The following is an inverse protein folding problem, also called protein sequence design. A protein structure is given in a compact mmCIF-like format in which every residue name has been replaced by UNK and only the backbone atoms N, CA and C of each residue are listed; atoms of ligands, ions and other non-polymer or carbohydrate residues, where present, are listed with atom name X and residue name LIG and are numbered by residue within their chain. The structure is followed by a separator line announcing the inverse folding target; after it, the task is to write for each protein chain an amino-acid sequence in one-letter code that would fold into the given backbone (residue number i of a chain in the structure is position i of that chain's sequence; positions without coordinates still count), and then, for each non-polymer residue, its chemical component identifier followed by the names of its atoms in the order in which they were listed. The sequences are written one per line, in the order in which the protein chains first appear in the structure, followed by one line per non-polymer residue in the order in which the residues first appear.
data_IF_318961004668
#
_entry.id   IF_318961004668
#
_cell.length_a   1.000
_cell.length_b   1.000
_cell.length_c   1.000
_cell.angle_alpha   90.00
_cell.angle_beta   90.00
_cell.angle_gamma   90.00
#
_symmetry.space_group_name_H-M   'P 1'
#
loop_
_entity.id
_entity.type
_entity.pdbx_description
1 polymer ?
#
# COMPACT_ATOMS: atom_id res chain seq x y z
N UNK A 1 -3.78 19.55 -14.40
CA UNK A 1 -4.54 18.20 -14.21
C UNK A 1 -3.85 17.63 -13.11
N UNK A 2 -4.10 17.11 -12.17
CA UNK A 2 -3.13 16.24 -11.35
C UNK A 2 -3.66 14.80 -11.48
N UNK A 3 -2.45 14.30 -11.54
CA UNK A 3 -2.26 12.80 -11.43
C UNK A 3 -2.21 11.86 -10.37
N UNK A 4 -3.15 10.93 -9.83
CA UNK A 4 -3.15 10.24 -8.94
C UNK A 4 -2.82 8.31 -9.56
N UNK A 5 -1.65 8.33 -8.62
CA UNK A 5 -1.38 6.79 -9.49
C UNK A 5 -1.62 5.72 -8.11
N UNK A 6 -2.73 5.00 -8.08
CA UNK A 6 -2.27 3.88 -7.42
C UNK A 6 -1.65 2.39 -7.49
N UNK A 7 -0.60 2.19 -6.62
CA UNK A 7 -0.19 1.05 -6.67
C UNK A 7 -0.72 -0.06 -5.76
N UNK A 8 -1.41 -1.87 -6.50
CA UNK A 8 -1.99 -2.33 -5.23
C UNK A 8 -1.79 -3.85 -5.86
N UNK A 9 -1.05 -4.51 -5.26
CA UNK A 9 -0.47 -6.01 -5.39
C UNK A 9 -1.56 -6.51 -6.46
N UNK A 10 -2.61 -6.93 -5.96
CA UNK A 10 -3.65 -8.22 -6.35
C UNK A 10 -4.77 -7.49 -6.98
N UNK A 11 -5.37 -8.34 -7.86
CA UNK A 11 -6.41 -7.25 -8.69
C UNK A 11 -8.19 -8.07 -7.58
N UNK A 12 -7.47 -8.53 -6.89
CA UNK A 12 -8.79 -9.39 -6.15
C UNK A 12 -9.07 -7.59 -5.14
N UNK A 13 -7.84 -7.00 -4.80
CA UNK A 13 -7.79 -5.72 -3.87
C UNK A 13 -8.52 -4.52 -4.94
N UNK A 14 -7.51 -4.52 -5.92
CA UNK A 14 -8.11 -3.18 -6.95
C UNK A 14 -9.54 -3.28 -7.90
N UNK A 15 -9.62 -4.57 -8.06
CA UNK A 15 -11.23 -5.17 -8.92
C UNK A 15 -11.86 -3.74 -8.24
N UNK A 16 -12.37 -4.24 -7.03
CA UNK A 16 -13.92 -3.49 -6.61
C UNK A 16 -13.62 -1.34 -6.98
N UNK A 17 -12.52 -1.02 -6.80
CA UNK A 17 -12.54 0.61 -7.55
C UNK A 17 -12.01 0.33 -8.97
N UNK A 18 -11.53 -0.55 -9.34
CA UNK A 18 -11.69 0.13 -11.15
C UNK A 18 -12.82 -0.46 -11.58
N UNK A 19 -14.02 -1.17 -11.05
CA UNK A 19 -15.61 -1.05 -10.92
C UNK A 19 -16.24 -0.23 -11.28
N UNK A 20 -15.63 0.37 -9.95
CA UNK A 20 -16.54 1.74 -9.07
C UNK A 20 -16.01 2.96 -10.37
N UNK A 21 -14.76 3.19 -10.72
CA UNK A 21 -14.67 4.31 -11.38
C UNK A 21 -14.75 3.97 -13.31
N UNK A 22 -15.42 2.82 -13.34
CA UNK A 22 -15.04 2.45 -14.97
C UNK A 22 -13.51 2.65 -15.80
N UNK A 23 -12.65 2.45 -14.74
CA UNK A 23 -11.25 2.27 -15.62
C UNK A 23 -10.99 1.42 -16.09
N UNK A 24 -10.47 2.06 -17.60
CA UNK A 24 -10.38 0.99 -18.76
C UNK A 24 -8.83 0.95 -18.60
N UNK A 25 -8.60 -1.12 -18.85
CA UNK A 25 -6.96 -1.27 -19.12
C UNK A 25 -6.60 -0.73 -19.89
N UNK A 26 -5.09 -0.48 -19.98
CA UNK A 26 -3.99 -0.20 -21.31
C UNK A 26 -3.59 -1.47 -21.62
N UNK A 27 -3.51 -2.08 -22.52
CA UNK A 27 -3.21 -3.57 -22.81
C UNK A 27 -1.11 -3.16 -23.28
N UNK A 28 -0.56 -3.92 -22.72
CA UNK A 28 1.03 -3.73 -23.13
C UNK A 28 1.73 -2.34 -22.74
N UNK A 29 0.91 -1.44 -21.74
CA UNK A 29 1.57 -0.64 -21.83
C UNK A 29 2.89 -0.40 -21.09
N UNK A 30 2.93 -1.39 -20.41
CA UNK A 30 4.40 -1.77 -19.35
C UNK A 30 5.25 -2.42 -20.23
N UNK A 31 4.72 -3.15 -21.53
CA UNK A 31 5.54 -4.44 -22.28
C UNK A 31 6.91 -4.39 -22.35
N UNK A 32 7.88 -5.36 -21.59
CA UNK A 32 7.61 -6.47 -21.58
C UNK A 32 7.54 -7.00 -20.33
N UNK A 33 7.04 -5.71 -19.27
CA UNK A 33 7.11 -6.22 -18.17
C UNK A 33 5.44 -6.83 -17.64
N UNK A 34 4.79 -7.58 -16.23
CA UNK A 34 3.60 -8.35 -16.28
C UNK A 34 2.75 -7.12 -15.68
N UNK A 35 3.24 -5.94 -15.59
CA UNK A 35 2.43 -4.74 -14.91
C UNK A 35 0.76 -4.91 -16.00
N UNK A 36 -0.05 -4.40 -14.67
CA UNK A 36 -1.18 -4.36 -15.79
C UNK A 36 -1.43 -2.35 -14.95
N UNK A 37 -1.86 -1.69 -16.35
CA UNK A 37 -2.35 -0.31 -16.23
C UNK A 37 -3.93 -0.43 -16.09
N UNK A 38 -4.59 0.40 -15.39
CA UNK A 38 -6.05 0.88 -15.68
C UNK A 38 -5.97 2.28 -15.53
N UNK A 39 -6.56 2.94 -16.24
CA UNK A 39 -6.87 4.33 -16.36
C UNK A 39 -8.25 5.25 -16.80
N UNK A 40 -8.33 6.26 -16.14
CA UNK A 40 -9.68 6.57 -16.62
C UNK A 40 -9.50 8.25 -15.56
N UNK A 41 -10.71 8.85 -15.27
CA UNK A 41 -10.44 10.29 -15.07
C UNK A 41 -11.94 10.66 -14.01
N UNK A 42 -11.37 11.26 -13.33
CA UNK A 42 -12.52 11.87 -11.84
C UNK A 42 -12.16 13.49 -12.01
N UNK A 43 -12.85 14.17 -12.47
CA UNK A 43 -13.42 15.40 -12.75
C UNK A 43 -11.98 16.09 -13.13
N UNK A 44 -11.72 16.66 -12.73
CA UNK A 44 -10.44 17.37 -13.42
C UNK A 44 -8.50 16.46 -12.51
N UNK A 45 -9.04 15.32 -11.97
CA UNK A 45 -7.73 14.27 -11.66
C UNK A 45 -7.93 13.45 -12.85
N UNK A 46 -6.29 12.69 -13.20
CA UNK A 46 -6.27 11.86 -14.19
C UNK A 46 -5.69 10.55 -13.16
N UNK A 47 -6.68 9.56 -13.30
CA UNK A 47 -6.63 8.57 -11.91
C UNK A 47 -6.27 7.16 -13.04
N UNK A 48 -4.79 6.58 -12.33
CA UNK A 48 -4.14 5.56 -12.57
C UNK A 48 -4.45 4.61 -11.45
N UNK A 49 -4.23 3.46 -12.28
CA UNK A 49 -4.48 1.89 -10.69
C UNK A 49 -3.33 1.08 -11.78
N UNK A 50 -2.33 0.76 -11.01
CA UNK A 50 -1.05 -0.12 -11.46
C UNK A 50 -1.07 -1.19 -10.60
N UNK A 51 -1.23 -2.18 -11.31
CA UNK A 51 -1.21 -4.15 -10.78
C UNK A 51 0.34 -4.39 -10.59
N UNK A 52 1.03 -5.03 -10.15
CA UNK A 52 2.06 -5.67 -10.26
C UNK A 52 1.96 -6.85 -11.43
N UNK A 53 0.82 -7.52 -11.64
CA UNK A 53 0.59 -8.17 -12.78
C UNK A 53 0.44 -9.50 -12.37
N UNK A 54 0.26 -10.63 -13.04
CA UNK A 54 0.68 -12.37 -12.62
C UNK A 54 1.82 -12.89 -13.09
N UNK A 55 2.33 -13.91 -12.82
CA UNK A 55 3.08 -14.72 -13.04
C UNK A 55 2.95 -16.52 -12.96
N UNK A 56 2.73 -17.45 -13.85
CA UNK A 56 2.34 -18.81 -13.63
C UNK A 56 0.75 -18.52 -12.93
N UNK A 57 0.15 -17.84 -12.96
CA UNK A 57 -1.48 -17.84 -12.71
C UNK A 57 -1.67 -17.31 -11.37
N UNK A 58 -0.83 -17.10 -11.00
CA UNK A 58 -0.66 -16.11 -9.63
C UNK A 58 -0.35 -14.44 -9.53
N UNK A 59 -1.14 -13.74 -8.84
CA UNK A 59 -0.53 -12.35 -8.72
C UNK A 59 0.77 -12.22 -8.46
N UNK A 60 1.86 -11.14 -8.73
CA UNK A 60 2.68 -10.86 -7.91
C UNK A 60 2.47 -10.07 -6.69
N UNK A 61 3.06 -10.49 -5.61
CA UNK A 61 3.29 -10.11 -4.18
C UNK A 61 4.71 -9.64 -3.66
N UNK A 62 5.10 -8.93 -2.96
CA UNK A 62 6.11 -8.37 -2.29
C UNK A 62 7.15 -7.59 -2.88
N UNK A 63 8.04 -7.25 -1.74
CA UNK A 63 8.98 -6.37 -2.11
C UNK A 63 9.46 -6.20 -3.64
N UNK A 64 9.75 -7.01 -4.38
CA UNK A 64 10.47 -7.09 -5.69
C UNK A 64 9.59 -6.35 -7.06
N UNK A 65 8.31 -7.31 -6.78
CA UNK A 65 7.14 -6.55 -8.02
C UNK A 65 6.79 -5.25 -7.61
N UNK A 66 6.48 -5.12 -6.25
CA UNK A 66 6.46 -3.62 -5.48
C UNK A 66 7.02 -2.63 -5.87
N UNK A 67 8.70 -2.44 -6.31
CA UNK A 67 9.38 -1.81 -6.91
C UNK A 67 9.50 -1.29 -7.86
N UNK A 68 9.82 -2.72 -8.69
CA UNK A 68 9.44 -2.68 -10.32
C UNK A 68 8.47 -1.96 -10.70
N UNK A 69 7.09 -2.25 -10.27
CA UNK A 69 5.92 -1.74 -10.58
C UNK A 69 6.02 -0.20 -10.25
N UNK A 70 6.40 0.65 -8.99
CA UNK A 70 6.42 1.45 -8.74
C UNK A 70 7.31 2.41 -9.71
N UNK A 71 8.52 2.03 -10.08
CA UNK A 71 9.32 2.31 -10.95
C UNK A 71 8.70 2.79 -11.84
N UNK A 72 8.46 1.89 -12.72
CA UNK A 72 7.69 2.05 -14.25
C UNK A 72 6.29 3.12 -14.18
N UNK A 73 5.56 2.80 -13.09
CA UNK A 73 4.32 3.56 -13.04
C UNK A 73 5.02 5.15 -12.80
N UNK A 74 6.13 5.10 -11.63
CA UNK A 74 6.63 6.67 -11.54
C UNK A 74 7.42 7.61 -12.56
N UNK A 75 8.02 6.65 -13.40
CA UNK A 75 8.90 7.15 -14.44
C UNK A 75 7.84 7.41 -16.21
N UNK A 76 6.73 6.65 -16.47
CA UNK A 76 6.44 6.38 -17.11
C UNK A 76 4.60 7.54 -17.21
N UNK A 77 4.47 7.52 -16.04
CA UNK A 77 2.97 8.25 -15.75
C UNK A 77 3.20 9.35 -15.38
N UNK A 78 4.15 10.08 -13.98
CA UNK A 78 4.89 10.61 -13.73
C UNK A 78 3.79 11.52 -13.03
N UNK A 79 3.29 10.67 -11.77
CA UNK A 79 2.21 10.58 -10.63
C UNK A 79 2.96 12.41 -9.78
N UNK A 80 1.46 13.10 -9.63
CA UNK A 80 1.86 13.89 -8.52
C UNK A 80 1.70 12.82 -7.14
N UNK A 81 0.95 12.16 -6.78
CA UNK A 81 0.97 11.48 -5.85
C UNK A 81 0.54 9.77 -6.05
N UNK A 82 1.53 9.25 -5.49
CA UNK A 82 1.46 8.12 -5.19
C UNK A 82 0.37 7.40 -4.07
N UNK A 83 -0.73 6.49 -4.27
CA UNK A 83 -1.60 5.75 -3.23
C UNK A 83 -0.90 4.15 -3.64
N UNK A 84 -0.30 3.72 -1.90
CA UNK A 84 -0.10 2.48 -2.20
C UNK A 84 -1.30 1.56 -0.92
N UNK A 85 -2.05 1.44 -1.81
CA UNK A 85 -3.43 0.42 -1.76
C UNK A 85 -3.51 -0.83 -1.74
N UNK A 86 -3.62 -1.51 -0.31
CA UNK A 86 -4.28 -2.77 0.05
C UNK A 86 -4.38 -3.31 1.12
N UNK A 87 -4.05 -4.82 1.36
CA UNK A 87 -4.62 -5.24 2.60
C UNK A 87 -3.03 -5.73 3.18
N UNK A 88 -3.51 -5.65 4.77
CA UNK A 88 -2.38 -6.26 5.55
C UNK A 88 -2.98 -7.17 6.89
N UNK A 89 -2.16 -7.21 7.45
CA UNK A 89 -2.21 -8.15 8.88
C UNK A 89 -1.94 -7.14 9.64
N UNK A 90 -2.50 -6.80 11.02
CA UNK A 90 -2.30 -6.22 11.83
C UNK A 90 -2.34 -7.06 13.57
N UNK A 91 -2.37 -5.85 14.57
CA UNK A 91 -2.07 -6.99 15.81
C UNK A 91 -3.44 -6.36 16.77
N UNK A 92 -4.08 -7.29 17.44
CA UNK A 92 -5.34 -7.06 18.18
C UNK A 92 -4.77 -6.27 19.29
N UNK A 93 -3.49 -6.54 20.03
CA UNK A 93 -3.30 -6.00 21.32
C UNK A 93 -3.33 -4.24 21.06
N UNK A 94 -2.95 -4.29 19.93
CA UNK A 94 -3.25 -2.70 19.22
C UNK A 94 -4.31 -2.04 19.00
N UNK A 95 -5.77 -2.70 19.27
CA UNK A 95 -6.89 -2.25 18.78
C UNK A 95 -7.24 -2.59 17.15
N UNK A 96 -6.37 -3.05 16.32
CA UNK A 96 -6.91 -3.78 15.07
C UNK A 96 -7.97 -4.14 15.28
N UNK A 97 -8.90 -4.56 13.80
CA UNK A 97 -9.95 -5.31 13.82
C UNK A 97 -10.24 -5.68 12.17
N UNK A 98 -10.99 -6.95 11.97
CA UNK A 98 -10.71 -7.11 10.48
C UNK A 98 -11.37 -6.56 9.75
N UNK A 99 -11.15 -6.05 8.70
CA UNK A 99 -11.58 -5.00 7.88
C UNK A 99 -11.59 -3.43 7.85
N UNK A 100 -10.94 -3.06 9.33
CA UNK A 100 -10.74 -1.68 9.61
C UNK A 100 -9.47 -0.80 8.80
N UNK A 101 -9.73 -0.02 8.21
CA UNK A 101 -9.05 0.66 7.07
C UNK A 101 -7.88 1.67 8.02
N UNK A 102 -7.06 1.81 7.85
CA UNK A 102 -5.82 2.59 8.28
C UNK A 102 -5.25 3.48 7.25
N UNK A 103 -4.58 4.95 7.83
CA UNK A 103 -3.75 5.65 6.91
C UNK A 103 -2.12 5.30 7.61
N UNK A 104 -1.76 5.26 6.35
CA UNK A 104 -0.42 4.56 7.50
C UNK A 104 0.37 5.82 7.47
N UNK A 105 1.21 5.92 8.86
CA UNK A 105 2.29 7.08 9.17
C UNK A 105 3.40 6.87 8.87
N UNK A 106 3.70 6.00 8.16
CA UNK A 106 5.23 5.86 7.29
C UNK A 106 5.17 4.59 6.85
N UNK A 107 6.71 3.87 6.23
CA UNK A 107 6.32 2.60 6.48
C UNK A 107 7.99 1.99 6.54
N UNK A 108 8.52 1.22 6.96
CA UNK A 108 9.57 0.42 7.17
C UNK A 108 9.81 -1.14 6.15
N UNK A 109 11.01 -1.92 6.57
CA UNK A 109 11.04 -3.38 6.21
C UNK A 109 11.16 -3.65 8.02
N UNK A 110 10.91 -4.64 8.02
CA UNK A 110 11.15 -5.38 8.70
C UNK A 110 11.82 -7.22 8.74
N UNK A 111 12.30 -7.25 7.65
CA UNK A 111 12.70 -8.30 7.25
C UNK A 111 14.58 -8.35 6.69
N UNK A 112 14.34 -7.30 6.81
CA UNK A 112 15.90 -6.81 5.96
C UNK A 112 16.97 -6.87 6.80
N UNK A 113 17.94 -7.86 6.83
CA UNK A 113 19.40 -7.87 7.74
C UNK A 113 20.15 -7.76 6.90
N UNK A 114 20.81 -5.93 6.84
CA UNK A 114 22.01 -6.17 6.61
C UNK A 114 22.92 -5.60 7.75
N UNK A 115 23.80 -6.64 7.93
CA UNK A 115 24.70 -6.63 9.08
C UNK A 115 25.77 -5.52 8.80
N UNK A 116 26.41 -4.45 9.53
CA UNK A 116 27.09 -3.74 9.37
C UNK A 116 27.29 -2.21 10.52
N UNK A 117 27.75 -1.20 9.63
CA UNK A 117 27.83 0.09 10.54
C UNK A 117 26.11 0.90 10.65
N UNK A 118 25.81 1.62 11.55
CA UNK A 118 24.80 2.33 11.82
C UNK A 118 24.12 2.67 10.42
N UNK A 119 24.88 3.06 9.17
CA UNK A 119 24.40 3.36 8.18
C UNK A 119 23.79 1.91 7.23
N UNK A 120 24.19 0.96 7.51
CA UNK A 120 23.63 -0.61 7.29
C UNK A 120 22.65 -0.61 7.74
N UNK A 121 22.74 -0.41 8.77
CA UNK A 121 21.12 -0.55 10.00
C UNK A 121 20.18 0.35 9.23
N UNK A 122 20.26 1.42 9.25
CA UNK A 122 19.71 2.60 9.08
C UNK A 122 18.83 2.48 7.75
N UNK A 123 19.88 2.13 6.77
CA UNK A 123 19.47 1.35 5.20
C UNK A 123 18.37 0.44 5.31
N UNK A 124 18.71 -1.06 6.48
CA UNK A 124 18.37 -2.16 5.91
C UNK A 124 16.81 -2.12 6.32
N UNK A 125 16.82 -0.81 7.63
CA UNK A 125 15.05 -0.78 8.38
C UNK A 125 14.54 0.24 7.46
N UNK A 126 14.79 0.99 6.62
CA UNK A 126 14.22 2.37 5.50
C UNK A 126 13.58 3.29 6.87
N UNK A 127 12.79 4.63 6.53
CA UNK A 127 11.71 5.06 6.80
C UNK A 127 11.16 5.93 5.91
N UNK A 128 10.24 5.28 5.20
CA UNK A 128 9.54 6.09 4.09
C UNK A 128 8.13 6.83 4.81
N UNK A 129 8.65 8.57 4.79
CA UNK A 129 7.70 9.42 5.00
C UNK A 129 6.19 9.15 4.73
N UNK A 130 4.88 9.24 5.09
CA UNK A 130 3.48 9.43 4.20
C UNK A 130 4.31 10.50 3.50
N UNK A 131 3.14 11.07 2.51
CA UNK A 131 2.53 12.51 2.10
C UNK A 131 2.33 13.27 3.51
N UNK A 132 2.36 14.49 3.41
CA UNK A 132 2.85 15.56 4.45
C UNK A 132 1.28 15.79 5.13
N UNK A 133 0.19 15.79 4.14
CA UNK A 133 -0.70 15.59 4.47
C UNK A 133 -1.95 14.19 4.72
N UNK A 134 -1.26 13.20 4.97
CA UNK A 134 -1.68 11.91 5.19
C UNK A 134 -2.42 12.19 6.83
N UNK A 135 -1.54 12.69 7.90
CA UNK A 135 -2.61 12.87 9.21
C UNK A 135 -3.85 13.80 9.05
N UNK A 136 -3.69 15.05 8.21
CA UNK A 136 -4.76 15.58 8.52
C UNK A 136 -6.34 14.74 7.62
N UNK A 137 -5.71 14.21 6.23
CA UNK A 137 -6.66 13.39 5.70
C UNK A 137 -7.34 11.85 6.70
N UNK A 138 -6.87 11.70 7.49
CA UNK A 138 -6.79 10.68 8.57
C UNK A 138 -7.96 10.91 9.66
N UNK A 139 -7.63 12.22 9.62
CA UNK A 139 -8.53 13.01 10.70
C UNK A 139 -10.05 13.06 9.98
N UNK A 140 -9.86 14.05 9.23
CA UNK A 140 -10.92 14.73 8.47
C UNK A 140 -11.91 13.20 7.89
N UNK A 141 -11.45 12.04 7.89
CA UNK A 141 -11.84 10.74 7.26
C UNK A 141 -12.13 9.77 8.74
N UNK A 142 -11.93 10.49 10.05
CA UNK A 142 -11.88 9.69 11.02
C UNK A 142 -11.51 8.38 11.04
N UNK A 143 -10.22 8.04 10.17
CA UNK A 143 -9.92 6.88 9.94
C UNK A 143 -8.58 6.50 11.07
N UNK A 144 -7.78 5.66 11.53
CA UNK A 144 -6.63 5.74 12.47
C UNK A 144 -5.71 5.71 11.75
N UNK A 145 -4.70 6.21 12.37
CA UNK A 145 -3.21 5.71 11.61
C UNK A 145 -2.40 4.54 12.30
N UNK A 146 -1.66 4.19 11.23
CA UNK A 146 -0.80 3.33 11.82
C UNK A 146 0.50 2.89 10.77
N UNK A 147 1.75 2.70 11.61
CA UNK A 147 3.18 2.21 10.67
C UNK A 147 3.04 1.20 10.33
N UNK A 148 3.35 1.15 8.53
CA UNK A 148 2.97 -0.29 7.86
C UNK A 148 4.89 -0.30 7.87
N UNK A 149 4.90 -2.00 7.67
CA UNK A 149 5.88 -2.71 7.91
C UNK A 149 6.11 -4.03 7.36
N UNK A 150 6.80 -3.74 6.37
CA UNK A 150 6.79 -4.14 5.55
C UNK A 150 8.22 -5.84 4.95
N UNK A 151 7.70 -6.93 4.37
CA UNK A 151 8.74 -8.07 4.59
C UNK A 151 8.59 -8.44 3.26
N UNK A 152 8.98 -10.09 2.94
CA UNK A 152 8.73 -10.34 2.05
C UNK A 152 8.11 -11.86 1.98
N UNK A 153 7.45 -12.00 3.15
CA UNK A 153 7.21 -13.16 3.97
C UNK A 153 5.59 -13.22 3.97
N UNK A 154 4.58 -13.92 3.84
CA UNK A 154 3.05 -13.41 4.39
C UNK A 154 2.84 -14.02 5.84
N UNK A 155 3.94 -14.83 6.22
CA UNK A 155 3.90 -15.18 7.33
C UNK A 155 4.78 -14.72 8.01
N UNK A 156 5.44 -14.93 9.50
CA UNK A 156 5.54 -13.88 10.79
C UNK A 156 6.97 -14.81 11.31
N UNK A 157 7.70 -14.59 11.26
CA UNK A 157 9.00 -15.58 12.05
C UNK A 157 9.33 -14.27 13.68
N UNK A 158 9.77 -15.07 14.50
CA UNK A 158 9.89 -14.41 15.61
C UNK A 158 10.96 -13.47 15.57
N UNK A 159 11.71 -13.55 14.73
CA UNK A 159 13.49 -12.31 14.37
C UNK A 159 12.56 -10.96 13.72
N UNK A 160 10.89 -11.51 12.90
CA UNK A 160 10.51 -9.92 12.32
C UNK A 160 9.52 -9.22 13.25
N UNK A 161 8.54 -10.29 14.14
CA UNK A 161 8.19 -9.63 15.48
C UNK A 161 9.52 -8.63 16.52
N UNK A 162 9.87 -8.81 16.39
CA UNK A 162 11.10 -8.51 17.40
C UNK A 162 11.09 -7.01 16.50
N UNK A 163 11.78 -7.02 15.53
CA UNK A 163 12.25 -5.66 14.94
C UNK A 163 10.59 -5.13 14.58
N UNK A 164 9.17 -5.39 14.18
CA UNK A 164 7.96 -4.89 14.16
C UNK A 164 7.75 -3.97 15.78
N UNK A 165 7.98 -4.62 17.00
CA UNK A 165 7.95 -3.84 17.88
C UNK A 165 8.84 -3.63 18.37
N UNK A 166 10.09 -3.61 18.15
CA UNK A 166 11.24 -2.10 18.37
C UNK A 166 11.07 -1.04 17.68
N UNK A 167 10.52 -0.89 16.68
CA UNK A 167 10.45 0.27 15.45
C UNK A 167 8.64 0.33 15.68
N UNK A 168 7.91 0.22 16.22
CA UNK A 168 6.43 0.59 16.26
C UNK A 168 5.48 0.25 15.03
N UNK A 169 6.08 -1.15 14.93
CA UNK A 169 4.77 -1.43 13.26
C UNK A 169 3.96 -1.57 13.98
N UNK A 170 2.52 -1.84 13.48
CA UNK A 170 1.24 -1.98 13.39
C UNK A 170 0.95 -2.57 12.46
N UNK A 171 1.01 -2.56 11.18
CA UNK A 171 0.47 -2.77 9.83
C UNK A 171 1.21 -3.44 8.94
N UNK A 172 1.03 -5.26 9.50
CA UNK A 172 2.24 -5.59 8.48
C UNK A 172 1.63 -6.05 6.62
N UNK A 173 2.64 -5.65 6.02
CA UNK A 173 2.10 -5.91 4.78
C UNK A 173 3.12 -6.45 4.00
N UNK A 174 3.48 -6.75 2.60
CA UNK A 174 4.17 -7.05 1.87
C UNK A 174 5.02 -6.17 0.99
N UNK A 175 4.19 -5.15 0.56
CA UNK A 175 5.03 -3.73 -0.93
C UNK A 175 5.41 -2.62 0.20
N UNK A 176 4.67 -1.44 1.07
CA UNK A 176 4.30 -0.74 1.48
C UNK A 176 5.56 0.05 1.62
N UNK A 177 7.06 -0.42 2.42
CA UNK A 177 7.99 -0.21 2.34
C UNK A 177 8.71 0.22 0.78
N UNK A 178 8.39 -0.98 0.17
CA UNK A 178 9.41 -0.92 -1.34
C UNK A 178 8.55 0.04 -2.06
N UNK A 179 7.10 0.33 -2.24
CA UNK A 179 6.27 1.49 -2.52
C UNK A 179 7.22 2.88 -2.32
N UNK A 180 7.38 3.15 -0.92
CA UNK A 180 8.29 4.28 0.06
C UNK A 180 9.72 4.67 -0.37
N UNK A 181 10.49 3.49 -0.85
CA UNK A 181 11.35 3.45 -1.47
C UNK A 181 11.82 4.36 -2.75
N UNK A 182 10.81 3.37 -3.09
CA UNK A 182 11.10 3.66 -4.82
C UNK A 182 10.30 5.66 -4.84
N UNK A 183 9.73 5.55 -3.98
CA UNK A 183 8.74 7.21 -4.19
C UNK A 183 9.89 7.91 -3.57
N UNK A 184 10.32 7.75 -2.56
CA UNK A 184 11.37 8.36 -1.94
C UNK A 184 13.25 8.77 -3.26
N UNK A 185 12.86 8.14 -3.73
CA UNK A 185 14.06 8.08 -4.60
C UNK A 185 13.65 9.14 -5.82
N UNK A 186 12.39 9.12 -6.19
CA UNK A 186 12.13 9.83 -7.32
C UNK A 186 11.29 11.45 -6.34
N UNK A 187 11.56 12.07 -5.29
CA UNK A 187 10.80 12.98 -4.99
C UNK A 187 9.14 12.73 -4.84
N UNK A 188 8.55 11.70 -5.48
CA UNK A 188 6.79 11.48 -5.25
C UNK A 188 6.40 11.28 -3.76
N UNK A 189 5.65 12.03 -3.51
CA UNK A 189 4.60 12.14 -2.30
C UNK A 189 4.27 10.44 -2.34
N UNK A 190 3.89 9.99 -1.23
CA UNK A 190 3.31 8.09 -1.19
C UNK A 190 2.29 8.50 -0.09
N UNK A 191 0.59 8.02 -0.26
CA UNK A 191 0.08 7.95 0.94
C UNK A 191 -0.43 6.18 0.70
N UNK A 192 -0.35 5.75 1.93
CA UNK A 192 -0.40 4.32 2.52
C UNK A 192 -2.11 4.24 2.71
N UNK A 193 -2.58 3.29 2.24
CA UNK A 193 -3.87 3.51 2.58
C UNK A 193 -4.02 1.31 2.89
N UNK A 194 -4.08 0.85 4.28
CA UNK A 194 -4.24 -0.84 4.14
C UNK A 194 -5.69 -0.94 4.98
N UNK A 195 -6.20 -1.91 4.57
CA UNK A 195 -7.28 -2.70 5.04
C UNK A 195 -6.60 -4.13 5.60
N UNK A 196 -7.27 -4.50 6.90
CA UNK A 196 -7.01 -5.24 7.98
C UNK A 196 -7.71 -6.32 7.48
N UNK A 197 -6.85 -8.14 7.26
CA UNK A 197 -7.60 -9.41 6.58
C UNK A 197 -7.06 -10.50 7.38
N UNK A 198 -6.16 -9.88 8.55
CA UNK A 198 -5.77 -10.99 9.65
C UNK A 198 -4.76 -10.43 10.98
N UNK A 199 -5.01 -11.52 11.65
CA UNK A 199 -4.46 -10.71 13.51
C UNK A 199 -2.90 -11.08 13.44
N UNK A 200 -2.43 -11.17 13.28
CA UNK A 200 -0.47 -10.71 13.67
C UNK A 200 -0.41 -11.79 15.18
N UNK A 201 -1.13 -11.23 16.06
CA UNK A 201 -1.05 -11.85 17.19
C UNK A 201 -2.17 -12.71 17.80
N UNK A 202 -3.16 -13.51 16.72
CA UNK A 202 -4.04 -14.39 16.36
C UNK A 202 -3.94 -15.72 16.80
N UNK A 203 -4.50 -16.60 16.99
CA UNK A 203 -4.56 -18.02 17.05
C UNK A 203 -5.00 -18.50 15.39
N UNK A 204 -5.30 -17.89 14.23
CA UNK A 204 -5.91 -18.78 13.19
C UNK A 204 -4.02 -18.75 12.57
N UNK A 205 -3.98 -19.79 11.33
CA UNK A 205 -3.67 -19.57 10.57
C UNK A 205 -3.24 -18.59 9.52
N UNK A 206 -2.33 -17.72 9.17
CA UNK A 206 -2.46 -16.41 8.69
C UNK A 206 -2.83 -16.91 7.36
N UNK A 207 -2.46 -17.29 6.53
CA UNK A 207 -3.23 -17.52 4.79
C UNK A 207 -4.85 -18.07 4.58
N UNK A 208 -5.09 -18.74 6.03
CA UNK A 208 -6.70 -18.70 6.15
C UNK A 208 -7.56 -17.99 6.88
N UNK A 209 -6.75 -17.08 7.10
CA UNK A 209 -7.57 -16.20 8.12
C UNK A 209 -7.62 -14.87 6.64
N UNK A 210 -6.52 -14.86 6.67
CA UNK A 210 -6.34 -13.95 5.10
C UNK A 210 -6.98 -14.01 4.02
N UNK A 211 -7.30 -15.37 3.33
CA UNK A 211 -8.36 -15.76 2.48
C UNK A 211 -9.56 -15.83 3.02
N UNK A 212 -9.58 -15.81 4.37
CA UNK A 212 -11.03 -15.92 4.55
C UNK A 212 -11.82 -14.30 4.67
N UNK A 213 -10.80 -13.20 4.82
CA UNK A 213 -11.11 -11.83 4.91
C UNK A 213 -11.23 -11.40 3.72
N UNK A 214 -10.15 -11.44 2.52
CA UNK A 214 -10.01 -10.59 1.41
C UNK A 214 -11.06 -9.86 0.88
N UNK A 215 -12.04 -10.86 0.85
CA UNK A 215 -13.27 -10.09 0.23
C UNK A 215 -14.15 -8.51 0.98
N UNK A 216 -14.09 -9.01 2.24
CA UNK A 216 -14.31 -7.57 3.01
C UNK A 216 -13.88 -6.48 3.15
N UNK A 217 -12.26 -7.19 3.51
CA UNK A 217 -11.22 -5.82 3.46
C UNK A 217 -11.33 -5.21 1.80
N UNK A 218 -11.04 -5.93 1.40
CA UNK A 218 -11.29 -5.38 -0.36
C UNK A 218 -12.44 -4.36 -0.70
N UNK A 219 -13.34 -4.57 0.05
CA UNK A 219 -14.59 -3.82 0.04
C UNK A 219 -15.08 -2.56 1.18
N UNK A 220 -13.85 -2.74 2.47
CA UNK A 220 -13.56 -1.65 3.18
C UNK A 220 -12.24 -0.84 2.30
N UNK A 221 -11.81 -1.60 1.95
CA UNK A 221 -10.69 -0.21 0.77
C UNK A 221 -11.31 0.14 0.02
N UNK A 222 -12.24 -0.65 -1.09
CA UNK A 222 -12.83 0.29 -2.01
C UNK A 222 -13.61 2.11 -1.85
N UNK A 223 -14.34 1.46 -0.49
CA UNK A 223 -15.04 2.91 -0.07
C UNK A 223 -14.35 3.32 1.00
N UNK A 224 -13.18 3.12 1.44
CA UNK A 224 -12.39 4.13 2.34
C UNK A 224 -10.92 4.60 0.76
N UNK A 225 -10.84 4.48 -0.09
CA UNK A 225 -10.25 5.07 -1.50
C UNK A 225 -11.48 5.71 -1.96
N UNK A 226 -12.48 5.57 -1.74
CA UNK A 226 -13.27 6.88 -2.45
C UNK A 226 -13.58 7.71 -1.78
N UNK A 227 -13.62 7.60 -0.56
CA UNK A 227 -13.55 8.88 0.10
C UNK A 227 -12.54 9.70 0.31
N UNK A 228 -11.19 9.23 0.13
CA UNK A 228 -10.08 9.52 -0.22
C UNK A 228 -9.85 10.41 -1.46
N UNK A 229 -10.47 9.36 -2.50
CA UNK A 229 -10.09 9.90 -3.96
C UNK A 229 -11.33 11.31 -4.06
N UNK A 230 -12.41 11.47 -3.66
CA UNK A 230 -13.09 12.49 -3.21
C UNK A 230 -12.14 13.74 -2.63
N UNK A 231 -11.63 13.94 -1.63
CA UNK A 231 -10.80 14.81 -1.03
C UNK A 231 -9.74 14.88 -1.71
N UNK A 232 -9.14 13.99 -2.36
CA UNK A 232 -7.32 14.48 -3.16
C UNK A 232 -8.47 15.07 -4.85
N UNK A 233 -9.96 14.80 -5.11
CA UNK A 233 -10.35 15.74 -6.67
C UNK A 233 -10.63 16.92 -5.88
N UNK A 234 -10.98 17.20 -5.21
CA UNK A 234 -11.98 18.50 -4.99
C UNK A 234 -10.70 19.88 -4.29
N UNK A 235 -9.76 18.92 -4.31
CA UNK A 235 -8.37 20.39 -3.45
C UNK A 235 -8.18 19.99 -2.39
N UNK A 236 -6.90 19.90 -2.11
CA UNK A 236 -6.02 19.30 -1.21
C UNK A 236 -6.02 20.84 -0.06
N UNK A 237 -6.73 21.88 -0.40
CA UNK A 237 -6.89 22.80 0.06
C UNK A 237 -7.61 22.79 1.89
N UNK A 238 -8.52 22.05 1.32
CA UNK A 238 -9.21 22.16 2.71
C UNK A 238 -8.85 21.10 4.12
N UNK A 239 -7.22 20.40 3.68
CA UNK A 239 -6.64 19.63 4.44
C UNK A 239 -6.04 20.75 5.02
N UNK A 240 -6.19 21.36 6.07
CA UNK A 240 -5.41 22.35 6.56
C UNK A 240 -5.10 22.18 8.01
#
# INVERSE_FOLDING_TARGET
MKTICYIVAMMAEARPFIEEYGLEQKEGFFSPLPCLLYEGEVGATRLYVVLNGQQHGSDLVGCEAAAMTTTVAVQRLKPDLVVNSGTCGAFRNKGAEIGRVYVGSGAMFHDRRVPGDDAWATQSLGNYAPWSRSKALAKQLNMPMGKVTTGSSLDMQPCDLDVIMQHGGELKDMEGASVGFVCSLYGVPVLYVKSVTDLCDGTAETFEEFSRNLHKASEALRLANQRILQILCNGDEELA
#
